data_IF_925513161192
#
_entry.id   IF_925513161192
#
_cell.length_a   1.000
_cell.length_b   1.000
_cell.length_c   1.000
_cell.angle_alpha   90.00
_cell.angle_beta   90.00
_cell.angle_gamma   90.00
#
_symmetry.space_group_name_H-M   'P 1'
#
loop_
_entity.id
_entity.type
_entity.pdbx_description
1 polymer ?
#
# COMPACT_ATOMS: atom_id res chain seq x y z
N UNK A 1 5.20 28.71 13.81
CA UNK A 1 6.39 27.98 12.43
C UNK A 1 6.86 27.07 13.00
N UNK A 2 6.64 25.73 12.85
CA UNK A 2 7.09 24.57 13.56
C UNK A 2 8.67 24.11 13.21
N UNK A 3 9.98 24.44 13.46
CA UNK A 3 10.75 24.43 12.76
C UNK A 3 10.52 22.82 12.51
N UNK A 4 11.32 22.93 11.12
CA UNK A 4 11.34 21.55 10.36
C UNK A 4 12.73 20.68 10.74
N UNK A 5 12.92 20.23 11.98
CA UNK A 5 13.86 18.79 12.07
C UNK A 5 14.08 18.21 11.11
N UNK A 6 15.30 18.55 10.31
CA UNK A 6 16.29 18.05 9.16
C UNK A 6 16.55 16.29 10.49
N UNK A 7 16.34 15.30 10.15
CA UNK A 7 16.35 13.85 11.02
C UNK A 7 17.63 13.09 9.62
N UNK A 8 18.88 13.01 10.50
CA UNK A 8 19.88 12.70 9.71
C UNK A 8 19.27 11.26 9.14
N UNK A 9 20.18 10.57 8.17
CA UNK A 9 19.85 9.38 7.57
C UNK A 9 19.66 8.25 8.59
N UNK A 10 20.28 8.36 9.67
CA UNK A 10 20.88 7.29 10.66
C UNK A 10 19.77 7.43 11.62
N UNK A 11 19.71 8.79 11.90
CA UNK A 11 18.09 8.20 13.22
C UNK A 11 16.76 7.77 12.33
N UNK A 12 16.69 8.10 11.02
CA UNK A 12 15.78 7.25 10.28
C UNK A 12 15.93 5.43 10.41
N UNK A 13 17.27 5.40 10.35
CA UNK A 13 17.59 3.81 10.12
C UNK A 13 17.15 3.28 11.37
N UNK A 14 17.59 4.22 12.82
CA UNK A 14 17.56 3.41 13.71
C UNK A 14 16.20 3.35 14.13
N UNK A 15 15.39 4.40 14.03
CA UNK A 15 13.98 4.06 13.97
C UNK A 15 12.90 2.68 13.21
N UNK A 16 13.78 2.77 12.30
CA UNK A 16 12.93 1.23 11.32
C UNK A 16 13.64 -0.10 11.52
N UNK A 17 14.85 0.17 12.41
CA UNK A 17 15.73 -1.06 12.95
C UNK A 17 15.33 -1.65 14.01
N UNK A 18 14.51 -0.43 15.39
CA UNK A 18 14.07 -0.80 16.42
C UNK A 18 12.66 -1.27 16.45
N UNK A 19 11.73 -0.40 15.19
CA UNK A 19 10.75 -0.98 15.07
C UNK A 19 10.59 -2.64 14.37
N UNK A 20 11.96 -2.88 13.38
CA UNK A 20 11.64 -3.98 13.18
C UNK A 20 11.96 -5.15 14.31
N UNK A 21 13.24 -4.90 15.38
CA UNK A 21 13.27 -5.06 16.64
C UNK A 21 11.98 -5.86 17.29
N UNK A 22 10.98 -4.97 17.90
CA UNK A 22 10.17 -5.11 18.34
C UNK A 22 9.19 -5.62 17.48
N UNK A 23 8.74 -5.52 16.44
CA UNK A 23 7.93 -6.65 15.44
C UNK A 23 8.24 -8.14 15.43
N UNK A 24 9.80 -8.58 15.28
CA UNK A 24 9.83 -9.36 15.38
C UNK A 24 9.67 -10.12 16.85
N UNK A 25 10.41 -9.50 18.18
CA UNK A 25 9.55 -9.53 19.32
C UNK A 25 8.08 -9.91 19.14
N UNK A 26 6.78 -9.18 18.82
CA UNK A 26 5.90 -9.40 18.61
C UNK A 26 5.61 -10.40 18.04
N UNK A 27 5.89 -11.04 16.83
CA UNK A 27 5.83 -11.99 16.12
C UNK A 27 6.32 -13.56 16.57
N UNK A 28 7.11 -13.01 17.74
CA UNK A 28 6.96 -14.10 18.10
C UNK A 28 6.05 -14.89 19.36
N UNK A 29 5.59 -13.79 19.91
CA UNK A 29 4.74 -14.31 20.95
C UNK A 29 3.52 -14.35 20.31
N UNK A 30 3.54 -14.23 18.85
CA UNK A 30 2.05 -14.45 17.83
C UNK A 30 1.57 -15.80 17.36
N UNK A 31 1.22 -16.39 17.50
CA UNK A 31 1.30 -18.37 17.56
C UNK A 31 0.79 -18.33 15.71
N UNK A 32 0.72 -17.18 14.96
CA UNK A 32 0.53 -16.95 13.52
C UNK A 32 2.14 -16.94 12.90
N UNK A 33 2.25 -17.54 12.24
CA UNK A 33 3.27 -17.75 11.67
C UNK A 33 2.79 -16.17 10.40
N UNK A 34 3.44 -14.95 10.80
CA UNK A 34 3.07 -13.81 10.47
C UNK A 34 4.58 -13.12 10.20
N UNK A 35 4.98 -12.76 8.90
CA UNK A 35 6.20 -11.84 8.96
C UNK A 35 6.73 -10.69 9.90
N UNK A 36 7.19 -10.81 10.42
CA UNK A 36 7.97 -9.16 11.52
C UNK A 36 7.41 -7.95 10.50
N UNK A 37 7.67 -7.85 9.31
CA UNK A 37 8.30 -7.12 8.43
C UNK A 37 6.36 -6.73 8.33
N UNK A 38 5.49 -7.21 8.47
CA UNK A 38 4.10 -6.67 8.05
C UNK A 38 3.71 -6.38 9.48
N UNK A 39 3.39 -7.21 10.44
CA UNK A 39 3.34 -6.77 11.80
C UNK A 39 4.28 -5.22 12.20
N UNK A 40 5.57 -4.81 11.30
CA UNK A 40 6.30 -3.46 11.77
C UNK A 40 5.81 -2.93 10.66
N UNK A 41 5.12 -3.16 9.41
CA UNK A 41 4.38 -1.83 9.06
C UNK A 41 3.17 -1.40 9.89
N UNK A 42 2.28 -2.23 9.88
CA UNK A 42 1.10 -2.19 10.89
C UNK A 42 1.35 -1.01 12.83
N UNK A 43 2.76 -1.50 13.06
CA UNK A 43 3.40 -0.89 14.24
C UNK A 43 3.52 0.61 13.69
N UNK A 44 4.14 0.75 12.95
CA UNK A 44 4.97 1.80 12.15
C UNK A 44 3.88 2.87 11.95
N UNK A 45 2.61 2.15 11.28
CA UNK A 45 1.73 3.18 10.75
C UNK A 45 0.77 3.40 12.33
N UNK A 46 0.64 2.26 13.41
CA UNK A 46 0.06 3.28 14.22
C UNK A 46 0.92 4.88 14.96
N UNK A 47 1.92 4.40 15.19
CA UNK A 47 3.08 4.95 15.76
C UNK A 47 2.62 6.23 15.09
N UNK A 48 2.66 6.33 13.48
CA UNK A 48 2.27 7.51 12.76
C UNK A 48 0.85 8.21 13.20
N UNK A 49 -0.19 7.94 13.34
CA UNK A 49 -1.26 7.61 13.53
C UNK A 49 -1.14 8.43 14.92
N UNK A 50 -0.36 7.98 15.98
CA UNK A 50 -0.10 8.54 17.41
C UNK A 50 0.35 9.80 17.67
N UNK A 51 0.90 10.11 16.46
CA UNK A 51 1.98 11.46 16.44
C UNK A 51 3.00 11.27 17.21
N UNK A 52 3.45 10.01 17.82
CA UNK A 52 4.76 10.02 18.02
C UNK A 52 5.87 10.16 17.17
N UNK A 53 5.90 9.27 16.44
CA UNK A 53 6.82 9.30 14.92
C UNK A 53 6.15 10.51 14.09
N UNK A 54 7.24 11.50 13.47
CA UNK A 54 6.72 12.24 12.30
C UNK A 54 7.07 11.79 10.98
N UNK A 55 6.16 11.57 10.00
CA UNK A 55 6.51 11.13 8.84
C UNK A 55 7.61 11.38 8.20
N UNK A 56 8.11 12.72 8.52
CA UNK A 56 9.61 13.09 8.25
C UNK A 56 10.73 13.19 9.02
N UNK A 57 10.82 11.72 9.71
CA UNK A 57 11.67 10.81 10.26
C UNK A 57 11.42 9.54 9.42
N UNK A 58 10.66 8.84 8.62
CA UNK A 58 11.30 7.71 8.17
C UNK A 58 10.72 7.87 6.42
N UNK A 59 10.63 9.27 5.71
CA UNK A 59 10.18 9.57 4.66
C UNK A 59 11.14 9.32 3.75
N UNK A 60 12.50 9.66 4.11
CA UNK A 60 13.36 9.71 3.11
C UNK A 60 14.06 8.89 3.13
N UNK A 61 14.03 7.62 4.29
CA UNK A 61 14.70 6.67 3.69
C UNK A 61 13.39 5.77 3.46
N UNK A 62 12.54 5.76 3.65
CA UNK A 62 11.21 5.01 2.87
C UNK A 62 11.60 5.07 1.35
N UNK A 63 11.68 6.36 1.32
CA UNK A 63 11.89 6.52 -0.40
C UNK A 63 13.12 5.94 -1.20
N UNK A 64 14.02 6.15 0.03
CA UNK A 64 15.03 5.42 -0.73
C UNK A 64 15.39 3.96 -0.74
N UNK A 65 15.01 2.93 0.20
CA UNK A 65 14.58 1.88 0.23
C UNK A 65 13.81 1.41 -1.08
N UNK A 66 12.81 2.19 -1.04
CA UNK A 66 11.81 2.06 -2.32
C UNK A 66 12.20 1.87 -3.70
N UNK A 67 13.20 2.99 -3.76
CA UNK A 67 13.53 3.01 -4.77
C UNK A 67 14.83 2.26 -5.27
N UNK A 68 15.69 1.30 -4.39
CA UNK A 68 16.42 0.46 -3.82
C UNK A 68 15.62 -1.05 -4.30
N UNK A 69 14.42 -1.30 -4.36
CA UNK A 69 13.60 -2.76 -4.30
C UNK A 69 14.15 -3.34 -6.04
N UNK A 70 14.21 -2.37 -7.36
CA UNK A 70 14.68 -2.49 -8.50
C UNK A 70 15.57 -2.79 -8.55
N UNK A 71 16.86 -2.60 -7.57
CA UNK A 71 17.98 -2.98 -7.81
C UNK A 71 18.37 -4.47 -6.69
N UNK A 72 17.68 -4.49 -5.77
CA UNK A 72 17.43 -5.38 -4.68
C UNK A 72 17.29 -6.78 -5.81
N UNK A 73 16.21 -6.48 -6.87
CA UNK A 73 15.66 -7.91 -7.71
C UNK A 73 16.75 -8.35 -8.67
N UNK A 74 17.65 -7.67 -9.20
CA UNK A 74 18.70 -8.05 -10.24
C UNK A 74 19.20 -9.01 -9.82
N UNK A 75 20.03 -8.93 -8.10
CA UNK A 75 20.96 -10.14 -7.30
C UNK A 75 20.06 -11.43 -7.40
N UNK A 76 18.53 -11.09 -6.83
CA UNK A 76 17.90 -11.76 -6.34
C UNK A 76 17.45 -12.80 -7.51
N UNK A 77 17.18 -12.14 -9.14
CA UNK A 77 16.79 -12.67 -10.24
C UNK A 77 18.28 -13.80 -10.91
N UNK A 78 19.42 -12.85 -11.13
CA UNK A 78 20.55 -13.93 -10.55
C UNK A 78 20.93 -15.35 -10.50
N UNK A 79 20.48 -15.17 -8.80
CA UNK A 79 20.23 -16.23 -8.31
C UNK A 79 19.03 -17.41 -8.44
N UNK A 80 18.20 -17.15 -8.93
CA UNK A 80 17.45 -18.18 -9.66
C UNK A 80 17.68 -18.40 -11.24
N UNK A 81 18.13 -17.44 -11.68
CA UNK A 81 19.21 -18.33 -13.09
C UNK A 81 19.89 -19.44 -12.82
N UNK A 82 20.41 -19.14 -11.91
CA UNK A 82 21.89 -20.24 -11.34
C UNK A 82 21.11 -21.77 -11.17
N UNK A 83 19.54 -20.95 -11.16
CA UNK A 83 18.64 -23.36 -10.84
C UNK A 83 18.01 -22.82 -12.15
N UNK A 84 18.48 -22.90 -13.06
CA UNK A 84 17.51 -22.65 -14.29
C UNK A 84 17.49 -24.19 -14.64
N UNK A 85 17.89 -25.48 -14.17
CA UNK A 85 17.41 -26.83 -14.58
C UNK A 85 15.73 -27.52 -13.84
N UNK A 86 15.42 -26.48 -12.48
CA UNK A 86 14.41 -26.77 -11.62
C UNK A 86 13.35 -25.55 -12.32
N UNK A 87 13.96 -24.26 -13.09
CA UNK A 87 12.84 -23.42 -13.92
C UNK A 87 12.64 -24.03 -14.86
N UNK A 88 13.10 -24.66 -16.19
CA UNK A 88 12.78 -25.23 -17.07
C UNK A 88 12.16 -26.70 -16.81
N UNK A 89 11.81 -27.32 -15.90
CA UNK A 89 10.68 -28.41 -15.71
C UNK A 89 9.55 -27.21 -15.11
N UNK A 90 9.69 -26.83 -13.96
CA UNK A 90 8.69 -25.91 -13.61
C UNK A 90 8.24 -24.52 -13.72
N UNK A 91 8.89 -24.06 -14.33
CA UNK A 91 8.63 -22.31 -14.89
C UNK A 91 7.29 -22.29 -15.05
N UNK A 92 6.51 -22.88 -16.61
CA UNK A 92 5.36 -22.95 -16.43
C UNK A 92 4.43 -23.19 -15.65
N UNK A 93 4.91 -23.50 -14.86
CA UNK A 93 3.51 -24.31 -13.86
C UNK A 93 3.84 -23.04 -12.49
N UNK A 94 4.94 -22.51 -12.49
CA UNK A 94 5.00 -21.52 -11.20
C UNK A 94 4.29 -20.10 -11.75
N UNK A 95 4.69 -19.71 -13.10
CA UNK A 95 3.95 -18.89 -14.17
C UNK A 95 2.40 -18.86 -13.34
N UNK A 96 1.97 -20.06 -14.34
CA UNK A 96 0.69 -20.51 -13.56
C UNK A 96 -0.08 -19.90 -12.51
N UNK A 97 0.94 -20.35 -11.26
CA UNK A 97 0.63 -20.35 -9.99
C UNK A 97 0.74 -18.82 -9.62
N UNK A 98 1.49 -18.27 -10.06
CA UNK A 98 1.50 -16.56 -9.85
C UNK A 98 0.50 -15.82 -10.04
N UNK A 99 0.10 -16.26 -12.18
CA UNK A 99 -1.35 -15.71 -12.26
C UNK A 99 -2.45 -15.88 -11.97
N UNK A 100 -2.55 -17.29 -10.96
CA UNK A 100 -3.87 -17.66 -10.58
C UNK A 100 -3.72 -17.25 -9.40
N UNK A 101 -2.77 -16.54 -8.63
CA UNK A 101 -2.21 -16.42 -6.79
C UNK A 101 -2.96 -14.57 -7.20
N UNK A 102 -2.31 -14.15 -8.15
CA UNK A 102 -2.52 -12.92 -8.41
C UNK A 102 -4.22 -12.36 -8.55
N UNK A 103 -4.75 -13.19 -9.62
CA UNK A 103 -6.21 -12.96 -9.67
C UNK A 103 -6.73 -13.31 -8.72
N UNK A 104 -6.83 -14.20 -7.57
CA UNK A 104 -7.73 -14.83 -6.20
C UNK A 104 -7.09 -13.05 -5.35
N UNK A 105 -6.20 -12.76 -5.32
CA UNK A 105 -5.59 -11.68 -4.32
C UNK A 105 -6.39 -10.84 -4.46
N UNK A 106 -6.54 -10.45 -6.08
CA UNK A 106 -7.01 -9.33 -6.39
C UNK A 106 -8.29 -9.19 -6.02
N UNK A 107 -8.81 -9.99 -6.53
CA UNK A 107 -10.33 -10.29 -6.47
C UNK A 107 -10.87 -10.57 -5.11
N UNK A 108 -9.84 -11.51 -3.85
CA UNK A 108 -10.23 -11.22 -2.56
C UNK A 108 -10.19 -9.77 -1.88
N UNK A 109 -9.40 -9.02 -2.16
CA UNK A 109 -8.79 -7.82 -1.95
C UNK A 109 -10.40 -7.06 -2.22
N UNK A 110 -10.88 -7.23 -3.39
CA UNK A 110 -11.85 -6.11 -4.55
C UNK A 110 -13.12 -6.84 -3.40
N UNK A 111 -13.34 -7.89 -3.02
CA UNK A 111 -14.26 -8.47 -2.31
C UNK A 111 -14.62 -7.58 -0.83
N UNK A 112 -13.09 -8.02 0.02
CA UNK A 112 -13.23 -7.28 1.09
C UNK A 112 -13.21 -5.65 1.07
N UNK A 113 -12.87 -5.12 0.17
CA UNK A 113 -13.41 -3.57 0.37
C UNK A 113 -15.07 -3.65 -0.29
N UNK A 114 -15.20 -4.31 -0.98
CA UNK A 114 -17.16 -3.88 -1.19
C UNK A 114 -17.98 -4.28 0.17
N UNK A 115 -17.03 -5.61 0.65
CA UNK A 115 -17.64 -5.87 1.92
C UNK A 115 -18.08 -4.95 3.46
N UNK A 116 -16.55 -3.83 3.28
CA UNK A 116 -16.85 -2.84 4.40
C UNK A 116 -16.76 -1.93 4.23
N UNK A 117 -17.51 -1.67 2.73
CA UNK A 117 -18.47 -0.26 2.29
C UNK A 117 -19.60 -0.83 1.86
N UNK A 118 -20.05 -2.00 1.96
CA UNK A 118 -21.13 -2.65 2.51
C UNK A 118 -21.60 -2.55 4.21
N UNK A 119 -21.02 -2.81 4.62
CA UNK A 119 -21.26 -3.00 6.44
C UNK A 119 -21.52 -1.16 6.42
N UNK A 120 -20.59 -0.12 5.81
CA UNK A 120 -20.43 1.01 5.80
C UNK A 120 -21.76 1.68 5.42
N UNK A 121 -22.93 1.18 5.03
CA UNK A 121 -23.83 1.32 4.71
C UNK A 121 -24.26 3.20 4.55
N UNK A 122 -24.85 2.86 2.86
CA UNK A 122 -25.28 4.69 2.45
C UNK A 122 -24.05 5.87 2.73
N UNK A 123 -23.56 5.75 1.82
CA UNK A 123 -22.69 7.33 1.55
C UNK A 123 -22.00 7.68 0.23
N UNK A 124 -22.05 6.57 -0.89
CA UNK A 124 -21.30 6.83 -2.46
C UNK A 124 -22.36 6.52 -3.47
N UNK A 125 -23.74 6.46 -3.58
CA UNK A 125 -24.79 6.69 -4.71
C UNK A 125 -24.75 8.20 -4.97
N UNK A 126 -24.18 9.15 -4.08
CA UNK A 126 -24.75 10.91 -4.98
C UNK A 126 -23.66 11.29 -5.43
N UNK A 127 -22.31 11.12 -5.41
CA UNK A 127 -20.87 11.57 -6.48
C UNK A 127 -21.02 11.27 -8.09
N UNK A 128 -22.00 10.44 -8.63
CA UNK A 128 -21.90 10.04 -9.96
C UNK A 128 -23.24 10.37 -10.14
N UNK A 129 -24.46 11.06 -9.16
CA UNK A 129 -25.85 11.05 -9.63
C UNK A 129 -26.00 13.09 -10.04
N UNK A 130 -25.10 13.73 -9.44
CA UNK A 130 -24.90 15.19 -9.24
C UNK A 130 -24.60 15.91 -10.76
N UNK A 131 -23.70 14.28 -11.32
CA UNK A 131 -23.08 15.22 -12.67
C UNK A 131 -24.38 15.07 -13.97
N UNK A 132 -25.20 14.44 -14.04
CA UNK A 132 -26.30 13.64 -14.90
C UNK A 132 -28.00 14.67 -14.84
N UNK A 133 -27.70 16.07 -13.47
CA UNK A 133 -29.07 16.35 -13.40
C UNK A 133 -29.01 17.90 -13.65
N UNK A 134 -27.55 18.53 -13.69
CA UNK A 134 -27.40 19.55 -13.77
C UNK A 134 -26.95 20.24 -15.27
N UNK A 135 -27.14 19.56 -16.37
CA UNK A 135 -27.30 19.98 -17.62
C UNK A 135 -28.50 19.66 -18.58
N UNK A 136 -29.02 21.05 -18.61
CA UNK A 136 -30.43 21.57 -19.59
C UNK A 136 -31.53 21.35 -18.40
N UNK A 137 -32.68 22.67 -18.58
CA UNK A 137 -32.34 23.80 -19.35
C UNK A 137 -31.78 25.44 -18.91
N UNK A 138 -31.38 25.47 -19.01
CA UNK A 138 -31.23 27.23 -18.91
C UNK A 138 -32.39 27.96 -19.64
N UNK A 139 -33.14 28.55 -18.73
CA UNK A 139 -34.41 29.49 -19.81
C UNK A 139 -33.74 30.84 -19.47
N UNK A 140 -34.88 31.63 -20.41
CA UNK A 140 -35.28 33.00 -20.32
C UNK A 140 -34.31 33.27 -21.82
N UNK A 141 -35.35 33.67 -23.30
CA UNK A 141 -35.59 34.41 -23.86
C UNK A 141 -36.97 34.87 -24.33
N UNK A 142 -37.47 34.98 -23.37
CA UNK A 142 -39.17 35.94 -23.83
C UNK A 142 -38.80 37.09 -22.93
N UNK A 143 -38.45 38.62 -22.80
CA UNK A 143 -39.52 39.50 -23.39
C UNK A 143 -38.28 40.57 -23.58
N UNK A 144 -38.55 41.17 -24.92
CA UNK A 144 -38.55 42.50 -25.15
C UNK A 144 -39.15 42.63 -26.70
N UNK A 145 -39.91 42.77 -27.13
CA UNK A 145 -40.99 43.64 -28.36
C UNK A 145 -40.00 44.05 -29.59
N UNK A 146 -39.84 43.38 -30.31
CA UNK A 146 -40.70 44.54 -31.38
C UNK A 146 -40.36 43.67 -33.04
#
# INVERSE_FOLDING_TARGET
>A
MSAKKVYGFLTQAFIFAVIMLVSNMIAAIVPIPIPASVVGLVLLFLLLCLKVIKLEQVETLGTSLTSLIGFLFVPSGISVMNSLGVMQQYGLQIVLVILLATIILLGATGLFSQLILSLSGKRKTAADMKTKTVQSPQNNNELVHH
#
